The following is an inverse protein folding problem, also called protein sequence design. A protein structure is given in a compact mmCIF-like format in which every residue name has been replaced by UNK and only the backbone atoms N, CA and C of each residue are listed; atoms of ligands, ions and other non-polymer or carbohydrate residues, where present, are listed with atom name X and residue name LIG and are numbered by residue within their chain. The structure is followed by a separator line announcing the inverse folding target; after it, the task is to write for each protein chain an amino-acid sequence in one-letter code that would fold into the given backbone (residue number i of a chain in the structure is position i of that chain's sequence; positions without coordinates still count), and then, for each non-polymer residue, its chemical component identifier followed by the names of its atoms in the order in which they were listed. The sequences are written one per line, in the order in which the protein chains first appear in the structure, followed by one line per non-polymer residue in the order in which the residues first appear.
data_IF_188230749247
#
_entry.id   IF_188230749247
#
_cell.length_a   1.000
_cell.length_b   1.000
_cell.length_c   1.000
_cell.angle_alpha   90.00
_cell.angle_beta   90.00
_cell.angle_gamma   90.00
#
_symmetry.space_group_name_H-M   'P 1'
#
loop_
_entity.id
_entity.type
_entity.pdbx_description
1 polymer ?
#
# COMPACT_ATOMS: atom_id res chain seq x y z
N UNK A 1 17.83 26.29 -3.55
CA UNK A 1 17.56 26.81 -2.59
C UNK A 1 17.96 28.35 -2.28
N UNK A 2 17.13 29.43 -1.96
CA UNK A 2 17.48 30.90 -1.83
C UNK A 2 18.78 31.40 -1.09
N UNK A 3 19.32 32.35 -1.60
CA UNK A 3 20.95 32.91 -0.90
C UNK A 3 20.39 33.18 0.53
N UNK A 4 18.83 33.45 0.70
CA UNK A 4 18.60 34.29 2.52
C UNK A 4 17.49 33.40 2.97
N UNK A 5 17.47 31.87 2.61
CA UNK A 5 16.85 31.63 3.65
C UNK A 5 15.28 31.42 3.19
N UNK A 6 14.33 30.33 3.70
CA UNK A 6 12.75 30.74 3.25
C UNK A 6 11.90 31.80 3.63
N UNK A 7 11.37 32.23 2.75
CA UNK A 7 10.37 33.37 2.99
C UNK A 7 9.39 33.33 3.40
N UNK A 8 8.57 34.01 4.06
CA UNK A 8 7.53 34.01 4.66
C UNK A 8 6.91 33.05 4.32
N UNK A 9 6.25 33.44 3.01
CA UNK A 9 5.21 32.54 2.33
C UNK A 9 5.64 30.86 2.45
N UNK A 10 7.12 30.55 2.37
CA UNK A 10 7.45 29.26 2.07
C UNK A 10 7.08 28.91 3.88
N UNK A 11 7.58 29.75 4.51
CA UNK A 11 7.36 29.24 6.42
C UNK A 11 5.57 29.21 6.23
N UNK A 12 4.81 29.88 5.69
CA UNK A 12 3.64 29.80 5.99
C UNK A 12 3.01 28.43 5.66
N UNK A 13 3.40 28.24 3.92
CA UNK A 13 3.34 27.02 3.05
C UNK A 13 3.47 25.84 4.16
N UNK A 14 4.69 25.82 4.48
CA UNK A 14 5.60 24.51 5.78
C UNK A 14 4.72 24.49 7.15
N UNK A 15 4.11 25.79 7.96
CA UNK A 15 3.19 25.28 8.63
C UNK A 15 2.14 24.60 8.36
N UNK A 16 1.12 25.22 7.42
CA UNK A 16 0.30 24.79 7.14
C UNK A 16 0.12 22.94 6.77
N UNK A 17 1.57 22.92 6.32
CA UNK A 17 1.66 21.45 5.85
C UNK A 17 1.67 20.36 7.47
N UNK A 18 2.30 20.93 8.30
CA UNK A 18 2.60 20.40 9.71
C UNK A 18 1.04 20.58 10.77
N UNK A 19 0.94 21.42 10.52
CA UNK A 19 -0.49 21.97 11.40
C UNK A 19 -1.68 21.05 10.88
N UNK A 20 -1.75 21.16 9.71
CA UNK A 20 -2.69 20.50 8.72
C UNK A 20 -4.11 21.88 8.58
N UNK A 21 -3.48 23.16 8.94
CA UNK A 21 -4.58 24.18 9.40
C UNK A 21 -3.81 25.64 8.43
N UNK A 22 -4.49 25.85 7.27
CA UNK A 22 -4.15 27.50 7.23
C UNK A 22 -4.04 28.46 7.72
N UNK A 23 -3.22 29.63 7.89
CA UNK A 23 -2.50 30.82 8.80
C UNK A 23 -2.05 31.81 8.07
N UNK A 24 -2.63 33.03 7.88
CA UNK A 24 -2.10 34.39 7.74
C UNK A 24 -0.86 34.59 8.77
N UNK A 25 -0.66 33.79 10.11
CA UNK A 25 0.52 34.41 10.40
C UNK A 25 1.23 32.58 10.69
N UNK A 26 2.48 33.49 11.18
CA UNK A 26 3.65 32.47 11.78
C UNK A 26 3.65 32.20 13.17
N UNK A 27 2.98 30.94 13.38
CA UNK A 27 2.88 30.26 14.63
C UNK A 27 4.10 29.78 15.70
N UNK A 28 4.72 28.99 14.62
CA UNK A 28 5.75 28.11 14.62
C UNK A 28 7.05 28.40 14.35
N UNK A 29 8.24 28.71 14.52
CA UNK A 29 9.76 28.88 13.97
C UNK A 29 9.91 28.18 13.04
N UNK A 30 11.26 28.24 12.39
CA UNK A 30 11.49 27.16 11.87
C UNK A 30 12.19 25.97 12.28
N UNK A 31 12.85 26.20 13.52
CA UNK A 31 13.36 24.73 14.08
C UNK A 31 12.08 24.14 14.72
N UNK A 32 11.06 24.87 15.32
CA UNK A 32 9.97 24.10 15.25
C UNK A 32 8.96 23.21 14.31
N UNK A 33 9.32 23.58 13.32
CA UNK A 33 8.51 23.43 11.56
C UNK A 33 9.85 21.97 11.12
N UNK A 34 10.70 22.51 11.73
CA UNK A 34 12.07 21.06 10.73
C UNK A 34 11.71 19.85 12.40
N UNK A 35 11.69 20.49 13.49
CA UNK A 35 11.46 19.41 14.84
C UNK A 35 10.29 18.64 14.38
N UNK A 36 8.60 19.17 14.40
CA UNK A 36 7.89 18.54 13.99
C UNK A 36 7.63 17.87 12.43
N UNK A 37 8.03 18.35 11.27
CA UNK A 37 8.62 17.60 10.14
C UNK A 37 9.53 16.15 10.61
N UNK A 38 10.46 16.10 11.49
CA UNK A 38 11.13 15.17 11.13
C UNK A 38 10.41 14.07 12.24
N UNK A 39 9.92 14.40 13.45
CA UNK A 39 8.85 13.59 14.21
C UNK A 39 7.58 12.94 12.54
N UNK A 40 7.28 13.93 12.00
CA UNK A 40 6.09 13.06 11.14
C UNK A 40 6.50 11.89 10.23
N UNK A 41 7.82 12.23 9.51
CA UNK A 41 8.61 11.13 8.92
C UNK A 41 8.83 10.24 9.76
N UNK A 42 9.36 10.45 11.04
CA UNK A 42 9.66 9.31 11.81
C UNK A 42 8.72 8.00 11.69
N UNK A 43 7.27 8.73 12.43
CA UNK A 43 6.57 8.22 12.32
C UNK A 43 5.57 7.24 11.14
N UNK A 44 5.80 8.34 9.48
CA UNK A 44 5.43 7.57 8.39
C UNK A 44 6.43 6.70 8.30
N UNK A 45 7.90 6.78 8.43
CA UNK A 45 8.73 5.15 8.14
C UNK A 45 8.15 4.17 8.77
N UNK A 46 7.82 4.29 9.86
CA UNK A 46 7.91 2.87 10.63
C UNK A 46 6.42 2.82 10.10
N UNK A 47 6.12 3.54 10.00
CA UNK A 47 4.08 2.81 9.75
C UNK A 47 4.35 2.29 8.29
N UNK A 48 5.00 2.73 7.25
CA UNK A 48 5.63 1.95 6.20
C UNK A 48 6.29 0.80 5.98
N UNK A 49 7.23 0.86 6.77
CA UNK A 49 8.22 -0.41 7.53
C UNK A 49 7.34 -1.19 8.01
N UNK A 50 5.78 -1.29 8.65
CA UNK A 50 5.09 -1.90 9.21
C UNK A 50 3.75 -2.36 8.57
N UNK A 51 3.41 -1.76 7.24
CA UNK A 51 2.82 -2.17 5.68
C UNK A 51 3.65 -3.28 5.11
N UNK A 52 5.13 -2.82 4.89
CA UNK A 52 5.82 -3.96 3.94
C UNK A 52 5.59 -4.62 4.78
N UNK A 53 6.03 -5.34 6.08
CA UNK A 53 5.60 -6.42 6.16
C UNK A 53 4.55 -6.81 6.51
N UNK A 54 3.54 -6.60 6.46
CA UNK A 54 1.81 -7.29 6.93
C UNK A 54 1.53 -7.57 5.08
N UNK A 55 1.74 -6.41 4.16
CA UNK A 55 1.43 -6.84 2.62
C UNK A 55 2.44 -8.18 2.83
N UNK A 56 3.61 -8.68 2.83
CA UNK A 56 4.40 -9.74 2.20
C UNK A 56 3.68 -10.82 3.03
N UNK A 57 3.54 -11.24 4.10
CA UNK A 57 3.01 -12.11 4.91
C UNK A 57 1.33 -12.64 4.70
N UNK A 58 0.62 -11.42 4.65
CA UNK A 58 -0.81 -11.39 4.75
C UNK A 58 -1.50 -12.28 3.41
N UNK A 59 -2.44 -13.12 4.30
CA UNK A 59 -3.76 -13.83 3.09
C UNK A 59 -4.68 -13.00 2.92
N UNK A 60 -5.39 -12.02 3.84
CA UNK A 60 -6.72 -12.00 4.08
C UNK A 60 -6.53 -10.75 2.96
N UNK A 61 -7.71 -10.22 1.72
CA UNK A 61 -7.46 -9.44 0.93
C UNK A 61 -7.90 -8.15 1.88
N UNK A 62 -8.82 -7.82 2.20
CA UNK A 62 -8.72 -6.12 3.39
C UNK A 62 -7.72 -5.94 3.52
N UNK A 63 -6.78 -6.84 4.58
CA UNK A 63 -5.75 -6.59 5.23
C UNK A 63 -4.47 -6.12 4.38
N UNK A 64 -4.86 -6.36 2.95
CA UNK A 64 -3.44 -6.87 1.75
C UNK A 64 -3.90 -4.95 1.02
N UNK A 65 -5.00 -5.12 0.82
CA UNK A 65 -4.78 -3.60 0.34
C UNK A 65 -5.00 -2.47 1.17
N UNK A 66 -6.40 -2.73 2.26
CA UNK A 66 -5.77 -1.65 3.18
C UNK A 66 -4.65 -1.22 3.76
N UNK A 67 -3.54 -1.90 3.45
CA UNK A 67 -2.04 -1.65 3.81
C UNK A 67 -1.29 -1.22 2.84
N UNK A 68 -1.91 -1.49 1.76
CA UNK A 68 -1.28 -0.99 0.56
C UNK A 68 -1.69 0.79 -0.20
N UNK A 69 -2.63 0.75 0.59
CA UNK A 69 -3.21 2.44 0.45
C UNK A 69 -2.21 3.00 1.58
N UNK A 70 -2.35 2.38 3.02
CA UNK A 70 -1.92 3.06 3.59
C UNK A 70 -0.24 3.60 3.37
N UNK A 71 0.17 2.40 3.09
CA UNK A 71 1.52 2.44 2.23
C UNK A 71 2.01 3.58 1.39
N UNK A 72 0.86 3.86 0.24
CA UNK A 72 0.61 4.70 -0.55
C UNK A 72 0.68 6.34 0.09
N UNK A 73 0.17 6.58 0.85
CA UNK A 73 -0.34 7.86 1.79
C UNK A 73 0.60 8.44 2.53
N UNK A 74 1.44 7.26 3.42
CA UNK A 74 2.80 7.52 4.21
C UNK A 74 3.89 7.85 3.46
N UNK A 75 3.75 6.97 2.18
CA UNK A 75 5.59 7.52 0.83
C UNK A 75 4.87 8.72 0.20
N UNK A 76 3.99 8.96 -0.30
CA UNK A 76 2.81 10.16 -0.63
C UNK A 76 3.66 11.37 0.68
N UNK A 77 3.01 11.09 1.90
CA UNK A 77 3.58 12.49 2.69
C UNK A 77 4.75 12.46 2.62
N UNK A 78 5.91 11.28 3.41
CA UNK A 78 7.51 11.15 2.99
C UNK A 78 7.79 12.17 2.09
N UNK A 79 7.54 11.90 1.03
CA UNK A 79 8.13 13.02 -0.72
C UNK A 79 7.59 14.15 -0.20
N UNK A 80 6.31 14.96 0.24
CA UNK A 80 6.30 16.25 0.45
C UNK A 80 7.40 16.63 1.73
N UNK A 81 7.66 15.32 3.06
CA UNK A 81 8.47 15.90 3.67
C UNK A 81 10.07 16.15 3.12
N UNK A 82 10.30 15.75 2.26
CA UNK A 82 11.72 15.89 1.35
C UNK A 82 11.57 16.91 1.41
N UNK A 83 10.61 17.87 1.03
CA UNK A 83 10.77 19.44 0.71
C UNK A 83 11.52 20.43 2.00
N UNK A 84 11.40 19.75 3.09
CA UNK A 84 11.72 20.27 4.12
C UNK A 84 12.77 19.94 5.08
N UNK A 85 13.26 18.72 4.95
CA UNK A 85 14.46 17.87 5.67
C UNK A 85 15.20 16.82 4.76
N UNK A 86 16.29 16.76 4.72
CA UNK A 86 17.18 16.06 4.29
C UNK A 86 16.50 14.34 4.93
N UNK A 87 16.54 13.22 3.88
CA UNK A 87 16.45 12.18 4.07
C UNK A 87 17.98 11.84 3.84
N UNK A 88 17.77 9.98 4.46
CA UNK A 88 19.43 9.68 4.29
C UNK A 88 18.86 7.94 3.53
N UNK A 89 19.99 7.91 2.30
CA UNK A 89 19.36 6.74 1.56
C UNK A 89 18.42 7.12 0.69
N UNK A 90 17.20 6.10 0.12
CA UNK A 90 16.51 6.32 -1.09
C UNK A 90 15.85 7.71 -0.94
N UNK A 91 15.30 8.24 -1.82
CA UNK A 91 14.51 9.54 -1.72
C UNK A 91 12.95 9.08 -1.23
N UNK A 92 12.43 9.78 -0.42
CA UNK A 92 10.61 9.05 -0.72
C UNK A 92 9.96 9.59 -2.01
N UNK A 93 10.72 10.20 -2.83
CA UNK A 93 9.71 10.86 -3.93
C UNK A 93 10.47 10.05 -5.29
N UNK A 94 11.84 9.18 -5.32
CA UNK A 94 12.09 7.92 -5.88
C UNK A 94 11.00 6.65 -5.15
N UNK A 95 10.82 6.68 -3.70
CA UNK A 95 10.16 5.65 -3.74
C UNK A 95 8.42 5.81 -4.10
N UNK A 96 8.46 6.46 -4.12
CA UNK A 96 6.61 6.98 -4.40
C UNK A 96 6.92 6.71 -6.44
N UNK A 97 7.75 7.01 -6.63
CA UNK A 97 7.72 7.21 -8.48
C UNK A 97 7.82 5.67 -8.85
N UNK A 98 8.55 4.78 -7.68
CA UNK A 98 8.83 2.87 -7.95
C UNK A 98 7.57 2.43 -7.70
N UNK A 99 6.46 3.20 -6.99
CA UNK A 99 5.15 2.57 -5.92
C UNK A 99 4.28 1.52 -6.85
N UNK A 100 4.30 2.02 -8.55
CA UNK A 100 3.79 1.57 -9.33
C UNK A 100 3.58 0.03 -9.77
N UNK A 101 4.93 -0.11 -10.02
CA UNK A 101 5.66 -0.92 -10.28
C UNK A 101 6.00 -1.94 -9.05
N UNK A 102 6.13 -1.70 -7.96
CA UNK A 102 6.27 -2.33 -6.48
C UNK A 102 4.58 -2.77 -6.52
N UNK A 103 3.56 -2.32 -6.27
CA UNK A 103 2.37 -2.31 -6.41
C UNK A 103 2.09 -3.64 -7.68
N UNK A 104 2.00 -3.71 -8.86
CA UNK A 104 1.55 -4.74 -9.63
C UNK A 104 2.67 -5.79 -8.92
N UNK A 105 4.25 -5.90 -8.67
CA UNK A 105 4.70 -7.02 -8.11
C UNK A 105 3.67 -7.85 -6.51
N UNK A 106 3.48 -6.91 -6.00
CA UNK A 106 3.20 -6.88 -4.54
C UNK A 106 1.34 -7.50 -4.62
N UNK A 107 0.78 -7.39 -5.48
CA UNK A 107 -0.36 -7.94 -5.79
C UNK A 107 -0.31 -9.16 -6.54
N UNK A 108 0.62 -9.60 -7.68
CA UNK A 108 0.65 -10.68 -8.13
C UNK A 108 1.18 -11.71 -6.51
N UNK A 109 2.13 -11.63 -6.42
CA UNK A 109 2.66 -12.19 -4.89
C UNK A 109 1.46 -12.40 -4.09
N UNK A 110 1.17 -11.82 -3.93
CA UNK A 110 -0.71 -11.76 -3.11
C UNK A 110 -1.38 -12.53 -3.20
N UNK A 111 -1.47 -12.31 -4.47
CA UNK A 111 -2.30 -13.53 -5.74
C UNK A 111 -1.95 -15.29 -5.41
N UNK A 112 -0.86 -15.00 -5.27
CA UNK A 112 -0.23 -16.63 -5.51
C UNK A 112 -0.39 -17.11 -4.29
N UNK A 113 0.05 -16.30 -3.08
CA UNK A 113 -0.08 -16.64 -1.75
C UNK A 113 -1.72 -17.38 -1.21
N UNK A 114 -2.70 -15.96 -1.60
CA UNK A 114 -4.10 -16.78 -1.26
C UNK A 114 -4.52 -17.77 -2.11
N UNK A 115 -4.05 -17.92 -3.50
CA UNK A 115 -4.60 -18.53 -4.39
C UNK A 115 -4.13 -20.03 -3.74
N UNK A 116 -3.12 -20.50 -3.07
CA UNK A 116 -2.07 -21.63 -2.36
C UNK A 116 -2.88 -21.80 -0.99
N UNK A 117 -3.37 -20.89 -0.09
CA UNK A 117 -4.41 -21.03 1.21
C UNK A 117 -5.36 -21.19 0.41
N UNK A 118 -6.08 -20.83 -0.63
CA UNK A 118 -7.50 -21.44 -0.97
C UNK A 118 -7.12 -22.76 -1.82
N UNK A 119 -6.46 -23.28 -2.14
CA UNK A 119 -6.16 -24.83 -2.44
C UNK A 119 -5.80 -25.81 -1.23
N UNK A 120 -5.08 -25.26 -0.44
CA UNK A 120 -4.94 -25.51 0.94
C UNK A 120 -6.11 -26.09 1.62
N UNK A 121 -6.93 -24.99 1.40
CA UNK A 121 -8.28 -25.12 2.22
C UNK A 121 -9.35 -26.04 1.30
N UNK A 122 -9.44 -25.94 0.10
CA UNK A 122 -10.09 -26.82 -0.67
C UNK A 122 -9.96 -28.34 -0.43
N UNK A 123 -8.50 -28.93 -0.24
CA UNK A 123 -7.97 -30.01 -0.18
C UNK A 123 -8.81 -30.78 1.26
N UNK A 124 -8.92 -29.72 2.34
CA UNK A 124 -9.10 -30.35 3.68
C UNK A 124 -11.10 -30.57 3.71
N UNK A 125 -11.22 -30.29 2.57
CA UNK A 125 -13.05 -30.90 2.41
C UNK A 125 -13.28 -31.82 1.57
N UNK A 126 -14.27 -32.45 2.16
CA UNK A 126 -14.84 -33.51 1.43
C UNK A 126 -15.91 -33.86 -0.08
N UNK A 127 -16.34 -32.60 0.64
CA UNK A 127 -17.06 -32.63 -1.04
C UNK A 127 -16.88 -31.70 -2.04
N UNK A 128 -17.50 -31.62 -3.33
CA UNK A 128 -17.02 -31.29 -4.48
C UNK A 128 -17.36 -29.80 -4.32
N UNK A 129 -19.06 -29.63 -3.92
CA UNK A 129 -19.67 -29.09 -3.53
C UNK A 129 -18.69 -27.56 -2.82
N UNK A 130 -18.00 -28.06 -1.61
CA UNK A 130 -17.39 -27.78 -0.58
C UNK A 130 -16.31 -27.18 -1.54
N UNK A 131 -15.43 -27.69 -2.10
CA UNK A 131 -14.26 -27.37 -3.42
C UNK A 131 -14.56 -26.21 -4.17
N UNK A 132 -15.79 -26.22 -4.82
CA UNK A 132 -16.24 -25.29 -5.88
C UNK A 132 -16.49 -23.81 -5.13
N UNK A 133 -16.94 -23.90 -3.89
CA UNK A 133 -17.51 -22.81 -2.90
C UNK A 133 -15.94 -22.13 -2.88
N UNK A 134 -14.72 -22.78 -2.62
CA UNK A 134 -13.66 -22.12 -2.55
C UNK A 134 -13.29 -21.13 -3.66
N UNK A 135 -13.05 -21.65 -4.72
CA UNK A 135 -13.11 -21.05 -5.66
C UNK A 135 -13.67 -19.86 -6.09
N UNK A 136 -15.04 -19.96 -5.75
CA UNK A 136 -15.80 -18.33 -5.93
C UNK A 136 -15.38 -18.03 -4.77
N UNK A 137 -15.29 -18.21 -3.40
CA UNK A 137 -14.84 -17.26 -2.47
C UNK A 137 -14.03 -16.46 -2.78
N UNK A 138 -12.50 -17.35 -3.29
CA UNK A 138 -11.19 -16.39 -4.01
C UNK A 138 -11.22 -15.49 -5.01
N UNK A 139 -12.45 -16.00 -5.88
CA UNK A 139 -12.82 -14.29 -6.84
C UNK A 139 -13.64 -13.76 -6.49
N UNK A 140 -14.86 -13.51 -5.44
CA UNK A 140 -15.65 -13.01 -4.78
C UNK A 140 -14.89 -12.03 -4.12
N UNK A 141 -13.90 -12.25 -3.28
CA UNK A 141 -13.28 -11.56 -2.30
C UNK A 141 -12.11 -10.41 -2.83
N UNK A 142 -12.21 -10.86 -4.22
CA UNK A 142 -10.98 -10.28 -4.87
C UNK A 142 -11.59 -8.88 -6.05
N UNK A 143 -13.11 -9.32 -6.19
CA UNK A 143 -14.14 -8.44 -7.17
C UNK A 143 -13.65 -6.77 -6.59
N UNK A 144 -14.10 -6.67 -5.34
CA UNK A 144 -14.40 -5.56 -4.68
C UNK A 144 -12.79 -4.23 -4.93
N UNK A 145 -11.58 -5.01 -5.43
CA UNK A 145 -10.51 -4.16 -5.50
C UNK A 145 -9.70 -4.36 -7.19
N UNK A 146 -10.99 -4.80 -8.05
CA UNK A 146 -10.38 -4.50 -9.18
C UNK A 146 -10.20 -3.32 -10.16
N UNK A 147 -10.60 -2.17 -9.16
CA UNK A 147 -10.52 -0.75 -9.62
C UNK A 147 -9.24 -0.59 -9.22
N UNK A 148 -8.28 -1.23 -8.48
CA UNK A 148 -6.79 -1.25 -7.21
C UNK A 148 -5.79 -2.61 -7.99
N UNK A 149 -6.40 -2.96 -9.38
CA UNK A 149 -5.64 -4.00 -10.04
C UNK A 149 -5.59 -3.95 -11.18
N UNK A 150 -4.24 -4.15 -11.92
CA UNK A 150 -3.66 -3.94 -12.97
C UNK A 150 -4.34 -5.39 -14.09
N UNK A 151 -5.16 -5.02 -15.50
CA UNK A 151 -5.29 -5.73 -15.74
C UNK A 151 -4.90 -7.37 -16.07
N UNK A 152 -3.42 -7.41 -16.08
CA UNK A 152 -2.83 -8.40 -16.03
C UNK A 152 -2.94 -9.58 -15.05
N UNK A 153 -2.85 -8.35 -13.41
CA UNK A 153 -3.42 -9.58 -12.70
C UNK A 153 -5.00 -9.93 -12.34
N UNK A 154 -5.87 -9.32 -12.76
CA UNK A 154 -6.92 -9.51 -12.74
C UNK A 154 -7.19 -10.81 -14.01
N UNK A 155 -6.30 -10.69 -15.39
CA UNK A 155 -6.62 -11.76 -15.87
C UNK A 155 -5.73 -13.27 -15.19
N UNK A 156 -4.78 -12.89 -14.70
CA UNK A 156 -3.80 -14.08 -13.44
C UNK A 156 -5.08 -14.57 -12.51
N UNK A 157 -5.89 -13.24 -11.60
CA UNK A 157 -7.05 -14.24 -11.05
C UNK A 157 -8.29 -14.86 -11.71
N UNK A 158 -8.49 -14.44 -12.67
CA UNK A 158 -9.32 -15.54 -13.71
C UNK A 158 -8.96 -16.64 -14.07
N UNK A 159 -8.06 -17.01 -14.43
CA UNK A 159 -7.41 -17.83 -14.84
C UNK A 159 -6.73 -18.92 -13.55
N UNK A 160 -6.57 -18.87 -12.68
CA UNK A 160 -6.41 -19.28 -11.43
C UNK A 160 -7.75 -19.45 -11.21
N UNK A 161 -8.90 -19.20 -10.73
CA UNK A 161 -10.31 -19.13 -10.91
C UNK A 161 -10.81 -20.29 -11.72
N UNK A 162 -10.26 -20.49 -13.35
CA UNK A 162 -10.90 -21.53 -13.68
C UNK A 162 -9.92 -22.78 -13.66
N UNK A 163 -8.75 -22.46 -13.44
CA UNK A 163 -8.16 -23.91 -12.86
C UNK A 163 -8.57 -24.29 -11.96
N UNK A 164 -8.73 -23.94 -10.51
CA UNK A 164 -9.28 -24.27 -9.53
C UNK A 164 -10.47 -25.08 -9.67
N UNK A 165 -11.48 -24.57 -10.44
CA UNK A 165 -13.05 -25.47 -11.09
C UNK A 165 -12.79 -26.88 -11.95
N UNK A 166 -11.54 -26.61 -12.51
CA UNK A 166 -11.19 -28.01 -13.75
C UNK A 166 -10.60 -28.72 -12.33
N UNK A 167 -9.66 -28.69 -11.57
CA UNK A 167 -8.94 -29.28 -10.81
C UNK A 167 -10.12 -30.02 -9.46
N UNK A 168 -11.28 -29.34 -8.83
CA UNK A 168 -12.07 -29.17 -8.11
C UNK A 168 -13.03 -29.99 -8.98
N UNK A 169 -13.83 -30.43 -10.18
CA UNK A 169 -14.63 -30.99 -10.77
C UNK A 169 -14.02 -32.37 -11.00
N UNK A 170 -12.71 -32.18 -11.52
CA UNK A 170 -12.19 -33.50 -11.86
C UNK A 170 -11.72 -34.47 -10.79
N UNK A 171 -11.83 -33.65 -9.35
CA UNK A 171 -11.65 -34.87 -8.40
C UNK A 171 -12.62 -35.83 -7.95
N UNK A 172 -13.89 -36.12 -9.19
CA UNK A 172 -15.44 -37.06 -8.51
C UNK A 172 -14.44 -38.46 -9.23
#
# INVERSE_FOLDING_TARGET
MSLFGPSKRELLEWQAFVTGQQSSKLHMTKAQLKASTQQMANDSLRISSDCIRIISETIKPEVFFSRMDLLYQHTYKLSICEKYIQFSGALPSQALAQFGQDHFNAVQAFINRYAQATYSKADTLKTPKGKLNQAAKFYDSLIPYFNNIEPQNIQMIENIKQSMYANFDDKK
#
